data_IF_691984883104
#
_entry.id   IF_691984883104
#
_cell.length_a   1.000
_cell.length_b   1.000
_cell.length_c   1.000
_cell.angle_alpha   90.00
_cell.angle_beta   90.00
_cell.angle_gamma   90.00
#
_symmetry.space_group_name_H-M   'P 1'
#
loop_
_entity.id
_entity.type
_entity.pdbx_description
1 polymer ?
#
# COMPACT_ATOMS: atom_id res chain seq x y z
N UNK A 1 -23.33 -5.96 34.39
CA UNK A 1 -23.00 -4.87 33.73
C UNK A 1 -21.38 -4.79 33.31
N UNK A 2 -20.39 -5.38 33.85
CA UNK A 2 -19.18 -5.13 34.21
C UNK A 2 -18.22 -6.16 32.67
N UNK A 3 -19.08 -6.85 31.88
CA UNK A 3 -18.54 -7.43 30.83
C UNK A 3 -18.43 -6.87 29.64
N UNK A 4 -19.97 -6.18 29.56
CA UNK A 4 -19.88 -5.51 27.89
C UNK A 4 -18.43 -3.95 27.79
N UNK A 5 -18.21 -3.53 28.94
CA UNK A 5 -17.32 -2.86 29.00
C UNK A 5 -15.87 -3.47 28.48
N UNK A 6 -15.75 -4.08 29.22
CA UNK A 6 -14.44 -5.37 28.47
C UNK A 6 -14.50 -6.10 26.92
N UNK A 7 -15.70 -6.30 26.67
CA UNK A 7 -15.75 -6.50 25.34
C UNK A 7 -15.27 -5.31 24.04
N UNK A 8 -15.81 -4.10 24.38
CA UNK A 8 -16.25 -2.77 23.61
C UNK A 8 -14.38 -2.57 23.81
N UNK A 9 -13.43 -2.86 24.93
CA UNK A 9 -12.21 -2.30 24.74
C UNK A 9 -11.57 -3.17 24.03
N UNK A 10 -11.91 -4.81 23.91
CA UNK A 10 -11.04 -5.64 22.99
C UNK A 10 -11.30 -5.10 21.90
N UNK A 11 -12.60 -4.80 21.14
CA UNK A 11 -13.25 -4.67 19.87
C UNK A 11 -12.07 -3.36 19.37
N UNK A 12 -12.22 -2.25 20.00
CA UNK A 12 -11.22 -1.21 19.54
C UNK A 12 -9.62 -1.75 19.58
N UNK A 13 -9.38 -2.06 20.40
CA UNK A 13 -8.01 -2.52 20.31
C UNK A 13 -7.84 -3.23 18.96
N UNK A 14 -8.68 -4.17 18.57
CA UNK A 14 -8.42 -4.97 17.15
C UNK A 14 -8.18 -3.96 16.23
N UNK A 15 -9.13 -2.93 15.98
CA UNK A 15 -9.34 -2.08 15.07
C UNK A 15 -8.13 -1.32 14.79
N UNK A 16 -7.72 -1.15 15.97
CA UNK A 16 -6.55 -0.05 15.68
C UNK A 16 -4.94 -1.13 15.30
N UNK A 17 -4.99 -2.43 15.15
CA UNK A 17 -3.80 -2.80 15.32
C UNK A 17 -3.54 -3.05 13.50
N UNK A 18 -4.28 -3.05 12.59
CA UNK A 18 -4.65 -3.37 11.01
C UNK A 18 -3.89 -2.49 10.21
N UNK A 19 -3.36 -0.99 11.09
CA UNK A 19 -2.20 -0.55 10.03
C UNK A 19 -0.85 -0.96 10.06
N UNK A 20 -1.20 -1.98 8.58
CA UNK A 20 0.10 -2.43 7.65
C UNK A 20 1.27 -1.35 7.66
N UNK A 21 2.24 -1.42 8.46
CA UNK A 21 3.75 -0.71 8.06
C UNK A 21 4.00 -0.94 7.03
N UNK A 22 3.78 0.38 6.44
CA UNK A 22 4.45 0.17 4.62
C UNK A 22 6.25 0.19 5.40
N UNK A 23 6.78 -0.04 3.90
CA UNK A 23 7.96 -0.58 3.54
C UNK A 23 8.52 1.04 3.87
N UNK A 24 9.89 0.64 3.64
CA UNK A 24 10.99 1.82 4.23
C UNK A 24 10.62 2.55 2.86
N UNK A 25 11.04 1.78 1.72
CA UNK A 25 10.30 2.50 0.48
C UNK A 25 9.30 3.27 -0.04
N UNK A 26 8.62 2.80 0.58
CA UNK A 26 6.95 3.53 0.63
C UNK A 26 6.20 4.08 1.93
N UNK A 27 5.37 4.45 1.85
CA UNK A 27 4.23 5.41 2.70
C UNK A 27 3.02 4.97 1.98
N UNK A 28 2.18 5.28 3.28
CA UNK A 28 0.64 5.03 3.48
C UNK A 28 0.33 6.67 2.49
N UNK A 29 -0.23 6.33 1.39
CA UNK A 29 -1.24 7.48 0.34
C UNK A 29 -2.37 7.68 1.43
N UNK A 30 -2.93 7.25 2.52
CA UNK A 30 -4.52 7.81 3.47
C UNK A 30 -5.83 7.28 2.50
N UNK A 31 -6.85 7.69 2.99
CA UNK A 31 -7.66 7.08 2.86
C UNK A 31 -8.82 7.74 1.63
N UNK A 32 -8.26 8.30 0.49
CA UNK A 32 -8.30 9.20 -0.66
C UNK A 32 -7.39 8.42 -2.02
N UNK A 33 -6.93 7.14 -1.32
CA UNK A 33 -6.09 6.47 -2.38
C UNK A 33 -6.53 6.30 -4.24
N UNK A 34 -5.95 6.53 -4.76
CA UNK A 34 -6.36 6.23 -5.98
C UNK A 34 -5.62 4.88 -6.95
N UNK A 35 -5.12 4.79 -8.15
CA UNK A 35 -4.13 4.11 -8.95
C UNK A 35 -2.91 4.22 -8.27
N UNK A 36 -1.81 3.62 -8.15
CA UNK A 36 -0.64 3.50 -8.00
C UNK A 36 0.38 3.31 -9.55
N UNK A 37 0.98 4.17 -9.80
CA UNK A 37 1.98 3.59 -11.08
C UNK A 37 3.01 3.12 -11.04
N UNK A 38 2.95 2.01 -12.12
CA UNK A 38 3.97 1.00 -11.86
C UNK A 38 4.46 1.14 -12.78
N UNK A 39 5.77 0.10 -13.18
CA UNK A 39 6.55 0.06 -13.89
C UNK A 39 6.09 -1.29 -14.50
N UNK A 40 5.70 -1.38 -15.65
CA UNK A 40 5.05 -2.39 -16.35
C UNK A 40 5.70 -2.39 -18.22
N UNK A 41 5.84 -3.01 -18.24
CA UNK A 41 6.60 -3.48 -19.95
C UNK A 41 5.24 -3.16 -20.74
N UNK A 42 5.88 -2.36 -22.26
CA UNK A 42 4.28 -2.24 -23.02
C UNK A 42 3.69 -3.38 -23.48
N UNK A 43 4.39 -4.74 -23.14
CA UNK A 43 3.13 -5.72 -23.54
C UNK A 43 2.65 -6.56 -22.15
N UNK A 44 2.54 -5.62 -21.26
CA UNK A 44 1.73 -5.82 -20.27
C UNK A 44 0.27 -5.81 -20.48
N UNK A 45 -0.44 -6.40 -20.68
CA UNK A 45 -1.36 -6.07 -19.84
C UNK A 45 -2.08 -6.05 -18.21
N UNK A 46 -1.64 -4.75 -17.92
CA UNK A 46 -1.54 -4.56 -16.72
C UNK A 46 -2.90 -3.35 -16.53
N UNK A 47 -3.52 -4.55 -15.45
CA UNK A 47 -4.47 -3.37 -14.98
C UNK A 47 -3.83 -2.85 -13.55
N UNK A 48 -4.38 -1.25 -13.08
CA UNK A 48 -3.61 -0.49 -12.25
C UNK A 48 -4.23 -0.85 -11.36
N UNK A 49 -3.69 -1.17 -10.17
CA UNK A 49 -3.92 -1.56 -8.88
C UNK A 49 -4.20 -0.42 -7.93
N UNK A 50 -5.54 -0.85 -7.51
CA UNK A 50 -6.36 0.71 -6.78
C UNK A 50 -5.98 -0.17 -5.73
N UNK A 51 -4.72 0.65 -4.73
CA UNK A 51 -4.15 -0.22 -3.50
C UNK A 51 -4.19 1.03 -2.77
N UNK A 52 -5.37 0.90 -1.92
CA UNK A 52 -5.42 1.83 -0.44
C UNK A 52 -4.46 1.25 0.48
N UNK A 53 -2.88 0.56 0.47
CA UNK A 53 -2.07 -0.14 1.97
C UNK A 53 -0.99 0.90 1.41
N UNK A 54 0.19 0.56 0.65
CA UNK A 54 1.28 1.11 0.64
C UNK A 54 1.85 1.56 -0.54
N UNK A 55 2.27 2.56 -1.25
CA UNK A 55 2.38 3.10 -2.34
C UNK A 55 4.31 3.67 -2.37
N UNK A 56 4.84 3.14 -3.61
CA UNK A 56 6.17 3.52 -3.61
C UNK A 56 6.24 5.30 -3.66
N UNK A 57 7.20 5.70 -2.65
CA UNK A 57 7.62 7.41 -2.86
C UNK A 57 7.70 8.03 -4.14
N UNK A 58 7.43 9.52 -4.19
CA UNK A 58 7.07 9.91 -5.44
C UNK A 58 8.36 9.87 -5.83
N UNK A 59 8.48 9.98 -7.00
CA UNK A 59 9.84 9.57 -8.04
C UNK A 59 10.40 8.03 -8.32
N UNK A 60 9.24 7.31 -7.23
CA UNK A 60 9.60 6.02 -7.84
C UNK A 60 8.30 4.70 -8.33
N UNK A 61 8.89 4.24 -9.18
CA UNK A 61 7.51 3.16 -9.11
C UNK A 61 7.55 1.47 -9.25
N UNK A 62 6.71 0.64 -8.77
CA UNK A 62 6.42 -0.08 -8.61
C UNK A 62 6.79 -1.33 -10.00
N UNK A 63 7.65 -2.39 -9.92
CA UNK A 63 7.66 -3.24 -10.60
C UNK A 63 6.60 -4.26 -10.21
N UNK A 64 5.90 -4.43 -11.26
CA UNK A 64 4.74 -5.94 -11.05
C UNK A 64 5.44 -6.81 -10.70
N UNK A 65 6.48 -7.01 -11.21
CA UNK A 65 7.06 -9.37 -11.04
C UNK A 65 7.97 -9.32 -9.98
N UNK A 66 8.15 -8.03 -9.34
CA UNK A 66 9.32 -8.02 -7.97
C UNK A 66 8.53 -7.57 -7.16
N UNK A 67 7.35 -6.47 -7.02
CA UNK A 67 7.29 -5.60 -5.94
C UNK A 67 7.63 -4.84 -5.48
N UNK A 68 9.09 -4.39 -6.26
CA UNK A 68 10.23 -3.62 -5.71
C UNK A 68 9.59 -2.18 -6.15
N UNK A 69 9.84 -1.13 -5.37
CA UNK A 69 10.00 0.42 -6.05
C UNK A 69 11.68 1.01 -6.67
N UNK A 70 11.45 1.18 -7.66
CA UNK A 70 12.54 1.56 -8.39
C UNK A 70 12.53 2.77 -9.21
N UNK A 71 13.83 3.55 -8.94
CA UNK A 71 13.65 4.43 -9.68
C UNK A 71 12.62 4.92 -11.54
N UNK A 72 12.03 5.91 -11.91
CA UNK A 72 11.45 6.13 -12.92
C UNK A 72 12.43 5.51 -13.99
N UNK A 73 14.01 6.32 -14.06
CA UNK A 73 14.65 5.90 -14.72
C UNK A 73 15.40 4.15 -15.16
N UNK A 74 14.95 3.80 -14.31
CA UNK A 74 15.50 2.22 -14.12
C UNK A 74 14.45 1.44 -14.65
N UNK A 75 13.14 1.82 -15.37
CA UNK A 75 11.75 0.88 -15.52
C UNK A 75 11.78 0.77 -17.52
N UNK A 76 12.51 1.87 -17.49
CA UNK A 76 12.92 1.89 -18.91
C UNK A 76 14.01 1.62 -19.33
N UNK A 77 15.05 1.33 -18.60
CA UNK A 77 16.55 1.05 -19.34
C UNK A 77 16.64 -0.33 -19.48
#
# INVERSE_FOLDING_TARGET
>A
MKLWTSLLIFCFAALVSSQEKCREDEYNPGPNCGTEPTCAPPSSHFAPKTACECWCKPGTLRVFETNACVPLEKCYA
#
